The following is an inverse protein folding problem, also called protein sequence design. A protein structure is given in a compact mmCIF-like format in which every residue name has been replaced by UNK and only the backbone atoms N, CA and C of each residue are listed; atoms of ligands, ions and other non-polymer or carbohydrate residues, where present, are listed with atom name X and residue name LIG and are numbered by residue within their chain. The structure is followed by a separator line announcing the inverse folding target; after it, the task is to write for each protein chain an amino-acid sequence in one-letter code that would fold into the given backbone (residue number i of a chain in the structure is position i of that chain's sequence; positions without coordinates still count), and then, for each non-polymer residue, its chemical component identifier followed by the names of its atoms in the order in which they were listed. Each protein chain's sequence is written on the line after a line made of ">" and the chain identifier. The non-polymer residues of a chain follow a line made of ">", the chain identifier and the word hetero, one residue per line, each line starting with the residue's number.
data_IF_749967378121
#
_entry.id   IF_749967378121
#
_cell.length_a   1.000
_cell.length_b   1.000
_cell.length_c   1.000
_cell.angle_alpha   90.00
_cell.angle_beta   90.00
_cell.angle_gamma   90.00
#
_symmetry.space_group_name_H-M   'P 1'
#
loop_
_entity.id
_entity.type
_entity.pdbx_description
1 polymer ?
#
# COMPACT_ATOMS: atom_id res chain seq x y z
N UNK A 1 -18.53 5.97 -24.30
CA UNK A 1 -17.80 6.38 -23.71
C UNK A 1 -18.55 7.50 -22.27
N UNK A 2 -19.27 7.24 -21.56
CA UNK A 2 -20.08 7.82 -20.52
C UNK A 2 -19.10 9.09 -19.94
N UNK A 3 -18.57 10.40 -20.74
CA UNK A 3 -17.90 11.26 -20.25
C UNK A 3 -19.02 12.05 -19.14
N UNK A 4 -19.26 12.42 -17.96
CA UNK A 4 -19.55 13.59 -17.34
C UNK A 4 -18.70 14.27 -17.11
N UNK A 5 -19.16 15.70 -17.21
CA UNK A 5 -18.15 16.73 -16.60
C UNK A 5 -18.33 16.82 -15.34
N UNK A 6 -17.31 16.85 -14.78
CA UNK A 6 -17.11 16.98 -13.57
C UNK A 6 -17.01 18.56 -12.93
N UNK A 7 -18.30 19.32 -12.58
CA UNK A 7 -17.91 20.24 -12.12
C UNK A 7 -17.87 20.96 -10.89
N UNK A 8 -17.41 19.76 -9.78
CA UNK A 8 -16.20 20.03 -8.42
C UNK A 8 -15.78 18.93 -7.75
N UNK A 9 -14.74 19.20 -7.02
CA UNK A 9 -14.35 18.08 -6.42
C UNK A 9 -14.78 16.96 -5.64
N UNK A 10 -16.15 16.93 -5.38
CA UNK A 10 -16.77 16.27 -4.74
C UNK A 10 -17.39 15.45 -5.96
N UNK A 11 -17.37 15.89 -7.31
CA UNK A 11 -18.37 15.36 -8.17
C UNK A 11 -17.46 14.01 -8.55
N UNK A 12 -15.85 14.53 -8.82
CA UNK A 12 -15.01 13.71 -9.01
C UNK A 12 -14.66 12.78 -8.50
N UNK A 13 -14.81 12.73 -6.48
CA UNK A 13 -14.86 11.91 -6.14
C UNK A 13 -15.73 10.60 -5.98
N UNK A 14 -17.28 11.48 -6.16
CA UNK A 14 -18.10 10.46 -6.06
C UNK A 14 -18.34 9.75 -7.27
N UNK A 15 -17.71 10.23 -8.88
CA UNK A 15 -17.79 9.58 -9.89
C UNK A 15 -16.56 8.33 -9.92
N UNK A 16 -15.35 8.61 -9.21
CA UNK A 16 -14.56 7.37 -8.98
C UNK A 16 -14.98 6.25 -7.65
N UNK A 17 -15.97 6.83 -7.26
CA UNK A 17 -16.11 5.70 -6.04
C UNK A 17 -17.60 4.70 -6.95
N UNK A 18 -18.19 5.66 -7.66
CA UNK A 18 -19.16 4.89 -8.48
C UNK A 18 -18.83 3.68 -9.10
N UNK A 19 -17.54 3.86 -9.83
CA UNK A 19 -17.15 3.53 -10.71
C UNK A 19 -16.07 1.97 -9.90
N UNK A 20 -15.14 2.84 -8.59
CA UNK A 20 -14.77 1.82 -8.06
C UNK A 20 -15.95 0.54 -7.55
N UNK A 21 -17.15 0.84 -6.82
CA UNK A 21 -18.09 0.22 -6.50
C UNK A 21 -18.77 -0.35 -8.04
N UNK A 22 -18.84 -0.79 -9.03
CA UNK A 22 -19.37 -1.38 -9.59
C UNK A 22 -19.89 -2.95 -9.82
N UNK A 23 -18.67 -3.34 -9.10
CA UNK A 23 -18.57 -4.83 -9.23
C UNK A 23 -18.98 -5.10 -7.56
N UNK A 24 -19.38 -4.17 -6.91
CA UNK A 24 -19.77 -4.59 -5.70
C UNK A 24 -21.11 -5.05 -5.50
N UNK A 25 -21.50 -6.35 -4.46
CA UNK A 25 -22.53 -6.83 -4.38
C UNK A 25 -23.74 -5.59 -4.04
N UNK A 26 -25.37 -5.92 -4.70
CA UNK A 26 -26.00 -5.01 -4.38
C UNK A 26 -26.28 -4.63 -2.94
N UNK A 27 -26.29 -6.30 -2.35
CA UNK A 27 -26.56 -5.92 -0.79
C UNK A 27 -25.67 -5.23 -0.05
N UNK A 28 -24.35 -4.90 0.04
CA UNK A 28 -23.54 -4.63 0.85
C UNK A 28 -23.85 -3.15 1.19
N UNK A 29 -24.39 -2.33 0.80
CA UNK A 29 -25.21 -1.22 1.21
C UNK A 29 -25.78 -1.05 2.46
N UNK A 30 -26.36 -2.12 2.93
CA UNK A 30 -26.95 -1.97 4.84
C UNK A 30 -25.94 -2.44 5.00
N UNK A 31 -25.28 -3.44 5.42
CA UNK A 31 -24.04 -3.62 6.49
C UNK A 31 -23.03 -2.46 6.62
N UNK A 32 -22.56 -1.95 5.67
CA UNK A 32 -22.00 -0.71 5.63
C UNK A 32 -22.91 0.60 5.94
N UNK A 33 -24.06 0.63 5.71
CA UNK A 33 -24.54 1.95 6.48
C UNK A 33 -24.85 1.35 7.92
N UNK A 34 -25.39 0.46 8.54
CA UNK A 34 -25.14 0.13 9.86
C UNK A 34 -23.96 0.70 10.17
N UNK A 35 -22.94 -0.19 9.55
CA UNK A 35 -21.27 0.19 10.23
C UNK A 35 -21.03 1.32 10.24
N UNK A 36 -21.07 2.14 9.19
CA UNK A 36 -21.06 4.05 9.48
C UNK A 36 -21.60 4.80 10.49
N UNK A 37 -23.08 3.86 10.94
CA UNK A 37 -23.75 5.12 11.93
C UNK A 37 -23.21 4.20 13.20
N UNK A 38 -22.92 3.23 13.57
CA UNK A 38 -22.18 2.66 14.69
C UNK A 38 -21.26 3.25 14.96
N UNK A 39 -20.37 3.30 13.59
CA UNK A 39 -18.61 4.04 14.14
C UNK A 39 -18.79 6.08 14.58
N UNK A 40 -20.21 6.25 13.65
CA UNK A 40 -20.48 8.27 14.17
C UNK A 40 -20.39 7.78 15.41
N UNK A 41 -21.34 7.02 16.30
CA UNK A 41 -21.33 6.95 17.79
C UNK A 41 -20.11 6.79 18.51
N UNK A 42 -18.97 6.55 18.21
CA UNK A 42 -18.20 6.15 19.09
C UNK A 42 -17.19 7.80 18.84
N UNK A 43 -16.57 7.45 20.28
CA UNK A 43 -15.30 8.76 20.26
C UNK A 43 -14.10 7.79 19.87
N UNK A 44 -13.30 7.98 18.55
CA UNK A 44 -12.21 7.77 17.98
C UNK A 44 -11.58 8.47 16.79
N UNK A 45 -10.83 8.37 16.61
CA UNK A 45 -9.88 8.86 15.89
C UNK A 45 -10.58 8.28 14.25
N UNK A 46 -10.36 9.36 13.41
CA UNK A 46 -10.86 9.29 12.28
C UNK A 46 -10.41 8.12 11.77
N UNK A 47 -9.01 7.80 11.68
CA UNK A 47 -8.37 6.89 11.02
C UNK A 47 -8.82 5.69 11.67
N UNK A 48 -9.08 5.35 12.95
CA UNK A 48 -9.65 4.22 13.37
C UNK A 48 -11.11 3.97 12.61
N UNK A 49 -11.79 5.12 12.49
CA UNK A 49 -13.09 5.02 11.97
C UNK A 49 -12.67 4.42 10.61
N UNK A 50 -12.47 5.09 9.71
CA UNK A 50 -11.82 4.55 8.22
C UNK A 50 -11.25 2.92 8.25
N UNK A 51 -10.61 2.96 9.09
CA UNK A 51 -10.28 1.00 9.29
C UNK A 51 -11.13 0.20 9.57
N UNK A 52 -12.29 0.58 10.06
CA UNK A 52 -13.82 -0.21 10.62
C UNK A 52 -13.86 -0.19 9.29
N UNK A 53 -14.68 0.57 8.44
CA UNK A 53 -15.54 0.74 7.54
C UNK A 53 -14.69 0.19 6.40
N UNK A 54 -13.58 0.49 6.62
CA UNK A 54 -12.79 -0.51 5.13
C UNK A 54 -12.98 -2.43 5.69
N UNK A 55 -12.44 -2.23 6.88
CA UNK A 55 -12.66 -3.78 7.59
C UNK A 55 -14.10 -4.71 7.39
N UNK A 56 -15.21 -3.74 7.23
CA UNK A 56 -16.46 -4.28 7.26
C UNK A 56 -16.55 -4.23 5.14
N UNK A 57 -16.33 -3.46 4.68
CA UNK A 57 -16.30 -3.08 3.13
C UNK A 57 -15.58 -4.86 2.52
N UNK A 58 -14.72 -5.39 3.08
CA UNK A 58 -13.76 -5.97 3.12
C UNK A 58 -14.38 -7.50 3.48
N UNK A 59 -14.75 -7.53 4.17
CA UNK A 59 -15.68 -8.65 4.87
C UNK A 59 -17.13 -9.07 3.77
N UNK A 60 -18.22 -8.14 3.51
CA UNK A 60 -18.94 -8.46 2.79
C UNK A 60 -18.81 -8.57 1.12
N UNK A 61 -17.84 -7.77 0.51
CA UNK A 61 -17.07 -7.96 -0.43
C UNK A 61 -17.41 -9.16 -0.98
N UNK A 62 -18.22 -9.94 -1.85
CA UNK A 62 -17.78 -11.14 -2.44
C UNK A 62 -16.90 -11.21 -3.75
N UNK A 63 -16.38 -12.15 -4.08
CA UNK A 63 -15.01 -11.53 -4.79
C UNK A 63 -15.78 -13.67 -6.17
N UNK A 64 -15.14 -13.25 -6.86
CA UNK A 64 -15.36 -14.31 -7.82
C UNK A 64 -14.54 -15.96 -7.55
N UNK A 65 -15.14 -16.59 -7.87
CA UNK A 65 -14.75 -18.02 -7.51
C UNK A 65 -12.88 -18.21 -8.08
N UNK A 66 -12.86 -17.36 -9.08
CA UNK A 66 -11.50 -17.38 -9.45
C UNK A 66 -10.36 -16.72 -8.59
N UNK A 67 -10.70 -15.22 -8.16
CA UNK A 67 -10.54 -14.79 -7.59
C UNK A 67 -10.47 -15.27 -5.94
N UNK A 68 -11.02 -15.91 -5.61
CA UNK A 68 -10.84 -16.65 -4.15
C UNK A 68 -10.03 -18.15 -4.37
N UNK A 69 -9.70 -18.98 -5.87
CA UNK A 69 -8.55 -19.90 -5.22
C UNK A 69 -7.20 -19.03 -5.42
N UNK A 70 -6.97 -17.90 -6.26
CA UNK A 70 -5.55 -16.94 -6.22
C UNK A 70 -5.32 -16.60 -4.51
N UNK A 71 -6.35 -16.02 -4.03
CA UNK A 71 -6.70 -15.79 -2.68
C UNK A 71 -6.15 -16.78 -1.77
N UNK A 72 -7.25 -18.08 -2.20
CA UNK A 72 -6.47 -18.94 -1.00
C UNK A 72 -5.22 -19.48 -1.02
N UNK A 73 -4.70 -19.88 -2.78
CA UNK A 73 -3.60 -20.72 -3.18
C UNK A 73 -2.39 -19.85 -2.95
N UNK A 74 -2.52 -18.31 -2.06
CA UNK A 74 -1.20 -17.40 -2.35
C UNK A 74 -0.79 -16.89 -3.89
N UNK A 75 -1.48 -16.82 -4.80
CA UNK A 75 -1.11 -16.64 -6.13
C UNK A 75 -1.45 -15.24 -6.19
N UNK A 76 -0.38 -14.31 -6.92
CA UNK A 76 -0.66 -12.82 -7.28
C UNK A 76 -1.67 -12.94 -8.23
N UNK A 77 -2.64 -11.77 -7.54
CA UNK A 77 -3.89 -11.42 -8.91
C UNK A 77 -3.52 -10.72 -9.62
N UNK A 78 -2.29 -10.28 -9.59
CA UNK A 78 -2.02 -9.38 -10.85
C UNK A 78 -0.74 -9.53 -10.80
N UNK A 79 0.42 -9.45 -11.99
CA UNK A 79 1.83 -9.53 -12.26
C UNK A 79 1.65 -7.61 -13.00
N UNK A 80 2.53 -6.68 -12.48
CA UNK A 80 2.53 -5.79 -13.21
C UNK A 80 4.36 -5.48 -13.18
N UNK A 81 4.69 -4.63 -14.39
CA UNK A 81 5.72 -4.20 -14.66
C UNK A 81 6.46 -3.24 -13.72
N UNK A 82 5.55 -1.96 -13.10
CA UNK A 82 5.45 -1.22 -12.65
C UNK A 82 5.70 -1.70 -11.19
N UNK A 83 6.77 -1.42 -10.33
CA UNK A 83 7.47 -1.32 -8.85
C UNK A 83 7.00 0.24 -7.97
N UNK A 84 6.38 -0.15 -6.84
CA UNK A 84 6.09 1.15 -6.04
C UNK A 84 7.12 0.72 -4.76
N UNK A 85 7.81 2.16 -4.76
CA UNK A 85 8.97 2.23 -3.72
C UNK A 85 8.33 3.20 -2.81
N UNK A 86 7.82 2.80 -1.91
CA UNK A 86 7.74 3.94 -0.60
C UNK A 86 9.13 4.70 -0.36
N UNK A 87 9.32 6.18 0.04
CA UNK A 87 10.38 6.61 0.83
C UNK A 87 9.67 7.49 1.42
N UNK A 88 10.09 7.09 2.97
CA UNK A 88 9.82 7.92 3.74
C UNK A 88 9.76 9.62 4.37
N UNK A 89 9.62 10.61 3.77
CA UNK A 89 10.11 11.67 4.16
C UNK A 89 10.08 12.44 5.50
N UNK A 90 9.82 11.33 6.68
CA UNK A 90 9.90 11.93 7.97
C UNK A 90 11.33 12.44 7.73
N UNK A 91 11.48 12.86 8.97
CA UNK A 91 12.95 13.10 9.72
C UNK A 91 13.66 11.93 10.20
N UNK A 92 14.58 12.08 9.79
CA UNK A 92 16.03 9.90 10.23
C UNK A 92 15.14 9.45 11.49
N UNK A 93 15.10 10.19 12.61
CA UNK A 93 14.14 9.41 14.30
C UNK A 93 13.18 9.45 14.14
N UNK A 94 12.22 9.47 13.28
CA UNK A 94 10.75 9.63 13.35
C UNK A 94 10.20 8.56 11.76
N UNK A 95 11.93 8.01 11.39
CA UNK A 95 11.46 6.91 10.25
C UNK A 95 10.98 5.64 10.71
N UNK A 96 10.10 4.35 10.71
CA UNK A 96 10.22 3.48 10.63
C UNK A 96 11.11 2.42 10.56
N UNK A 97 11.31 1.09 11.03
CA UNK A 97 12.60 0.27 10.64
C UNK A 97 11.75 -0.78 10.76
N UNK A 98 12.02 -1.90 10.24
CA UNK A 98 12.12 -3.49 10.12
C UNK A 98 12.71 -4.00 11.18
N UNK A 99 11.99 -4.49 12.08
CA UNK A 99 12.72 -5.74 12.89
C UNK A 99 13.08 -6.88 12.14
N UNK A 100 14.37 -7.65 12.65
CA UNK A 100 15.24 -8.53 11.83
C UNK A 100 14.92 -9.62 13.68
N UNK A 101 14.46 -10.77 12.87
CA UNK A 101 14.18 -11.83 13.87
C UNK A 101 15.05 -13.46 13.03
N UNK A 102 15.65 -13.98 14.73
CA UNK A 102 16.57 -15.49 14.34
C UNK A 102 15.20 -16.21 14.12
N UNK A 103 15.29 -17.61 13.71
CA UNK A 103 14.70 -18.78 14.00
C UNK A 103 14.06 -18.90 15.47
N UNK A 104 14.31 -18.11 16.35
CA UNK A 104 14.03 -18.28 17.76
C UNK A 104 12.72 -17.71 17.91
N UNK A 105 12.68 -16.98 17.26
CA UNK A 105 11.89 -15.42 17.42
C UNK A 105 12.42 -14.43 18.10
N UNK A 106 13.76 -14.45 18.24
CA UNK A 106 14.22 -12.83 19.01
C UNK A 106 15.17 -11.84 18.08
N UNK A 107 14.62 -10.46 18.46
CA UNK A 107 14.98 -9.34 17.72
C UNK A 107 16.64 -9.62 17.54
N UNK A 108 17.28 -9.58 16.62
CA UNK A 108 18.78 -9.76 16.30
C UNK A 108 18.95 -8.42 15.22
N UNK A 109 18.24 -7.16 15.10
CA UNK A 109 18.16 -6.10 14.85
C UNK A 109 17.30 -5.64 13.81
N UNK A 110 17.62 -4.82 12.74
CA UNK A 110 17.04 -4.16 11.80
C UNK A 110 17.45 -4.81 10.40
N UNK A 111 16.46 -4.38 9.64
CA UNK A 111 16.80 -4.60 8.14
C UNK A 111 17.18 -3.57 7.65
N UNK A 112 18.21 -3.52 6.97
CA UNK A 112 18.69 -2.50 5.56
C UNK A 112 17.41 -2.06 5.20
N UNK A 113 17.56 -0.43 5.02
CA UNK A 113 16.69 0.54 4.45
C UNK A 113 16.86 1.21 3.18
N UNK A 114 16.21 1.70 2.53
CA UNK A 114 16.89 2.28 1.36
C UNK A 114 17.50 3.60 1.38
N UNK A 115 17.64 4.25 2.18
CA UNK A 115 18.47 5.30 3.24
C UNK A 115 19.82 4.83 2.92
N UNK A 116 19.96 4.30 3.95
CA UNK A 116 21.46 3.21 4.20
C UNK A 116 21.74 2.86 3.28
N UNK A 117 21.07 2.10 2.44
CA UNK A 117 21.79 1.36 0.89
C UNK A 117 22.47 2.85 0.11
N UNK A 118 21.49 3.71 0.20
CA UNK A 118 22.01 4.80 -0.64
C UNK A 118 23.44 5.55 0.08
N UNK A 119 23.51 5.97 1.37
CA UNK A 119 24.41 6.34 1.98
C UNK A 119 25.54 5.31 1.57
N UNK A 120 24.93 4.31 1.44
CA UNK A 120 26.52 3.03 1.34
C UNK A 120 27.13 3.00 0.48
N UNK A 121 26.35 3.55 -0.79
CA UNK A 121 26.25 3.21 -2.25
C UNK A 121 27.70 3.52 -2.70
N UNK A 122 28.02 2.67 -3.18
CA UNK A 122 29.56 3.16 -4.70
C UNK A 122 29.98 4.49 -4.59
N UNK A 123 30.33 4.98 -4.31
CA UNK A 123 30.77 6.72 -4.84
C UNK A 123 31.42 6.24 -6.00
N UNK A 124 32.26 5.87 -6.71
CA UNK A 124 32.48 5.50 -7.88
C UNK A 124 32.02 4.02 -8.39
N UNK A 125 31.85 4.23 -9.50
CA UNK A 125 31.28 2.61 -10.56
C UNK A 125 31.61 3.61 -12.41
N UNK A 126 31.52 2.04 -12.65
CA UNK A 126 32.62 2.41 -14.46
C UNK A 126 31.28 3.12 -14.50
N UNK A 127 30.18 2.43 -14.52
CA UNK A 127 28.65 3.07 -15.29
C UNK A 127 27.91 3.64 -15.13
N UNK A 128 28.15 4.14 -13.58
CA UNK A 128 26.94 5.06 -12.83
C UNK A 128 27.72 5.77 -11.92
N UNK A 129 27.24 7.85 -11.86
CA UNK A 129 28.14 8.42 -11.61
C UNK A 129 27.22 8.77 -10.33
N UNK A 130 27.57 7.51 -9.08
CA UNK A 130 26.50 7.76 -8.05
C UNK A 130 26.67 8.37 -7.12
N UNK A 131 27.93 9.43 -7.04
CA UNK A 131 27.95 11.00 -6.48
C UNK A 131 26.91 11.87 -6.85
N UNK A 132 26.84 12.25 -7.62
CA UNK A 132 25.68 12.99 -8.39
C UNK A 132 24.28 12.25 -8.34
N UNK A 133 23.96 11.55 -8.35
CA UNK A 133 22.38 10.64 -8.46
C UNK A 133 22.25 10.98 -6.76
N UNK A 134 20.74 11.22 -7.50
CA UNK A 134 19.86 11.35 -6.39
C UNK A 134 19.14 10.46 -5.29
N UNK A 135 18.89 10.16 -4.17
CA UNK A 135 17.97 9.02 -3.80
C UNK A 135 17.00 8.84 -4.26
N UNK A 136 16.13 9.79 -4.78
CA UNK A 136 15.02 9.11 -5.82
C UNK A 136 15.20 8.73 -7.34
N UNK A 137 16.48 9.39 -7.75
CA UNK A 137 17.07 8.04 -9.16
C UNK A 137 17.85 6.95 -8.57
N UNK A 138 18.34 6.66 -7.61
CA UNK A 138 18.79 5.50 -6.78
C UNK A 138 17.90 4.91 -6.51
N UNK A 139 16.68 4.77 -6.07
CA UNK A 139 15.64 4.29 -5.73
C UNK A 139 14.74 3.35 -6.92
N UNK A 140 14.53 4.24 -8.25
CA UNK A 140 13.81 4.02 -9.26
C UNK A 140 14.55 2.88 -10.47
N UNK A 141 16.13 3.24 -10.24
CA UNK A 141 17.39 2.34 -10.79
C UNK A 141 17.53 0.95 -10.57
N UNK A 142 17.43 0.79 -8.96
CA UNK A 142 18.12 0.00 -8.03
C UNK A 142 17.74 -0.69 -7.03
N UNK A 143 17.36 -1.85 -6.99
CA UNK A 143 16.84 -2.84 -6.39
C UNK A 143 17.39 -3.75 -5.35
N UNK A 144 17.18 -3.82 -4.14
CA UNK A 144 18.45 -4.56 -3.32
C UNK A 144 18.18 -5.80 -4.06
N UNK A 145 19.13 -6.56 -4.18
CA UNK A 145 19.38 -8.18 -4.70
C UNK A 145 19.11 -8.87 -3.02
N UNK A 146 18.29 -9.93 -3.30
CA UNK A 146 18.22 -10.47 -1.96
C UNK A 146 18.59 -11.94 -2.63
N UNK A 147 19.70 -12.83 -2.16
CA UNK A 147 19.89 -14.00 -2.70
C UNK A 147 18.77 -14.62 -2.23
N UNK A 148 18.18 -15.30 -3.16
CA UNK A 148 16.93 -16.95 -2.74
C UNK A 148 17.87 -17.99 -1.81
N UNK A 149 17.33 -18.21 -0.79
CA UNK A 149 17.57 -18.67 -0.17
C UNK A 149 17.32 -20.05 -0.37
#
# INVERSE_FOLDING_TARGET
>A
MDIQPCGSNEAIAYYIAKYLSKAEPEGVHSGIAQAIQQIQREESDISRKLFRICMKILHERQVSAAECAYRLCHIPLRDTSRSCIFLNTRKPEHRYRVLQFDKSGHVTGYYSNIFERYEKRPLQHPDYAFADMSLTEFAMLFEPFYSKR
#
